data_IF_548066253175
#
_entry.id   IF_548066253175
#
_cell.length_a   1.000
_cell.length_b   1.000
_cell.length_c   1.000
_cell.angle_alpha   90.00
_cell.angle_beta   90.00
_cell.angle_gamma   90.00
#
_symmetry.space_group_name_H-M   'P 1'
#
loop_
_entity.id
_entity.type
_entity.pdbx_description
1 polymer ?
#
# COMPACT_ATOMS: atom_id res chain seq x y z
N UNK A 1 -0.35 -18.30 1.34
CA UNK A 1 0.11 -18.11 -0.62
C UNK A 1 -0.39 -18.67 -1.81
N UNK A 2 -1.57 -19.78 -1.24
CA UNK A 2 -2.65 -19.90 -2.45
C UNK A 2 -3.57 -19.02 -3.29
N UNK A 3 -3.74 -17.93 -2.14
CA UNK A 3 -5.28 -16.93 -2.80
C UNK A 3 -4.36 -16.10 -3.50
N UNK A 4 -3.12 -15.77 -3.61
CA UNK A 4 -2.51 -15.01 -4.11
C UNK A 4 -2.87 -15.01 -5.61
N UNK A 5 -2.08 -15.94 -6.04
CA UNK A 5 -2.28 -16.70 -7.37
C UNK A 5 -3.76 -16.90 -8.06
N UNK A 6 -4.83 -17.12 -7.15
CA UNK A 6 -6.25 -16.95 -7.80
C UNK A 6 -6.36 -15.47 -7.65
N UNK A 7 -6.41 -14.43 -6.77
CA UNK A 7 -6.35 -13.22 -7.47
C UNK A 7 -5.72 -12.59 -8.29
N UNK A 8 -4.34 -13.41 -8.97
CA UNK A 8 -4.07 -13.00 -10.24
C UNK A 8 -4.54 -13.67 -11.24
N UNK A 9 -4.94 -14.79 -11.39
CA UNK A 9 -5.07 -15.36 -12.39
C UNK A 9 -7.10 -14.56 -12.58
N UNK A 10 -7.62 -13.77 -11.46
CA UNK A 10 -8.82 -13.10 -12.01
C UNK A 10 -8.72 -12.01 -12.64
N UNK A 11 -7.26 -11.32 -11.68
CA UNK A 11 -7.02 -9.76 -12.81
C UNK A 11 -6.19 -10.16 -14.22
N UNK A 12 -5.84 -11.16 -14.58
CA UNK A 12 -5.35 -11.54 -15.54
C UNK A 12 -6.90 -11.51 -16.80
N UNK A 13 -7.42 -12.25 -16.10
CA UNK A 13 -9.15 -12.57 -16.72
C UNK A 13 -9.93 -11.21 -17.26
N UNK A 14 -9.61 -10.30 -16.92
CA UNK A 14 -10.49 -9.07 -16.69
C UNK A 14 -9.36 -8.18 -17.86
N UNK A 15 -8.11 -8.52 -17.76
CA UNK A 15 -7.13 -7.68 -18.72
C UNK A 15 -7.24 -8.15 -20.40
N UNK A 16 -7.54 -7.00 -21.32
CA UNK A 16 -8.00 -7.39 -22.94
C UNK A 16 -6.54 -6.81 -23.46
N UNK A 17 -6.27 -5.71 -22.96
CA UNK A 17 -4.55 -5.78 -23.79
C UNK A 17 -3.71 -4.29 -22.57
N UNK A 18 -2.76 -4.35 -22.59
CA UNK A 18 -1.73 -3.46 -22.21
C UNK A 18 -0.31 -3.67 -21.83
N UNK A 19 0.26 -2.69 -21.05
CA UNK A 19 1.79 -3.00 -20.65
C UNK A 19 1.51 -3.34 -19.41
N UNK A 20 2.22 -4.44 -18.91
CA UNK A 20 2.39 -5.35 -18.00
C UNK A 20 3.50 -4.85 -17.00
N UNK A 21 3.25 -3.98 -15.64
CA UNK A 21 4.61 -3.67 -15.00
C UNK A 21 4.49 -4.38 -13.60
N UNK A 22 5.45 -5.65 -13.36
CA UNK A 22 5.06 -6.58 -12.07
C UNK A 22 5.32 -5.90 -10.72
N UNK A 23 6.64 -4.75 -10.60
CA UNK A 23 6.80 -3.85 -9.64
C UNK A 23 6.81 -2.72 -10.19
N UNK A 24 6.56 -1.39 -9.65
CA UNK A 24 6.90 0.11 -9.46
C UNK A 24 7.46 0.43 -8.29
N UNK A 25 8.18 1.38 -8.39
CA UNK A 25 8.34 2.31 -7.29
C UNK A 25 8.57 3.58 -8.19
N UNK A 26 7.82 4.76 -7.97
CA UNK A 26 8.09 5.96 -8.29
C UNK A 26 6.46 7.27 -8.50
N UNK A 27 6.79 8.20 -9.07
CA UNK A 27 5.63 9.19 -9.62
C UNK A 27 4.26 8.19 -10.20
N UNK A 28 2.91 8.39 -9.87
CA UNK A 28 2.26 7.96 -10.59
C UNK A 28 1.98 8.52 -11.89
N UNK A 29 2.14 7.97 -13.04
CA UNK A 29 1.90 7.82 -14.21
C UNK A 29 0.57 8.31 -14.74
N UNK A 30 0.89 9.60 -15.44
CA UNK A 30 -0.50 10.03 -16.28
C UNK A 30 -1.53 9.36 -16.70
N UNK A 31 -3.18 9.54 -16.66
CA UNK A 31 -3.60 8.85 -17.48
C UNK A 31 -3.82 8.45 -18.93
N UNK A 32 -3.28 9.15 -19.51
CA UNK A 32 -3.03 9.76 -20.78
C UNK A 32 -2.01 8.34 -21.89
N UNK A 33 -0.77 7.38 -20.89
CA UNK A 33 -0.10 6.29 -21.50
C UNK A 33 -1.82 5.51 -21.42
N UNK A 34 -1.62 4.26 -22.64
CA UNK A 34 -2.49 3.06 -23.03
C UNK A 34 -2.39 2.53 -21.61
N UNK A 35 -3.45 1.47 -22.03
CA UNK A 35 -3.93 0.79 -20.04
C UNK A 35 -2.44 0.17 -19.88
N UNK A 36 -1.74 0.88 -19.03
CA UNK A 36 -0.83 0.62 -17.88
C UNK A 36 -1.31 -0.07 -16.66
N UNK A 37 -1.06 -1.70 -16.20
CA UNK A 37 -1.52 -2.41 -15.16
C UNK A 37 -0.30 -2.73 -14.16
N UNK A 38 -0.19 -2.37 -13.04
CA UNK A 38 0.95 -2.71 -12.40
C UNK A 38 0.09 -3.83 -11.57
N UNK A 39 1.05 -4.70 -11.40
CA UNK A 39 1.08 -6.07 -9.82
C UNK A 39 0.91 -5.51 -9.04
N UNK A 40 2.14 -4.80 -9.00
CA UNK A 40 2.17 -3.91 -7.16
C UNK A 40 2.94 -2.44 -7.56
N UNK A 41 2.91 -1.66 -6.93
CA UNK A 41 2.97 -0.11 -7.21
C UNK A 41 3.11 0.31 -6.35
N UNK A 42 4.41 1.30 -5.83
CA UNK A 42 4.27 2.87 -4.65
C UNK A 42 4.27 4.02 -5.40
N UNK A 43 3.47 4.55 -5.38
CA UNK A 43 3.25 5.86 -5.92
C UNK A 43 3.65 7.01 -4.81
N UNK A 44 4.89 7.73 -5.64
CA UNK A 44 5.52 8.26 -4.14
C UNK A 44 4.91 9.73 -3.64
N UNK A 45 4.22 10.21 -4.88
CA UNK A 45 3.76 11.29 -5.16
C UNK A 45 2.04 11.56 -3.90
N UNK A 46 1.17 10.39 -4.50
CA UNK A 46 0.32 10.32 -4.07
C UNK A 46 0.26 9.52 -2.44
N UNK A 47 1.11 8.76 -2.58
CA UNK A 47 1.27 7.93 -0.82
C UNK A 47 0.07 7.11 -1.24
N UNK A 48 -0.07 6.81 -2.36
CA UNK A 48 -0.99 5.47 -3.05
C UNK A 48 -0.13 4.06 -3.10
N UNK A 49 -0.40 2.83 -2.58
CA UNK A 49 -0.34 1.40 -2.92
C UNK A 49 -0.87 0.78 -3.96
N UNK A 50 -0.59 0.46 -4.98
CA UNK A 50 -1.41 -0.49 -6.06
C UNK A 50 -1.09 -2.14 -5.86
N UNK A 51 -2.38 -2.85 -5.64
CA UNK A 51 -1.69 -4.19 -5.83
C UNK A 51 -3.24 -5.22 -7.10
N UNK A 52 -2.79 -5.10 -7.69
CA UNK A 52 -4.09 -6.33 -8.51
C UNK A 52 -4.75 -5.04 -8.98
N UNK A 53 -4.65 -3.92 -9.27
CA UNK A 53 -5.69 -2.80 -9.47
C UNK A 53 -6.33 -2.53 -7.92
N UNK A 54 -6.10 -2.94 -7.30
CA UNK A 54 -6.54 -2.45 -5.73
C UNK A 54 -5.78 -1.10 -5.15
N UNK A 55 -6.75 0.25 -4.62
CA UNK A 55 -5.06 0.93 -4.71
C UNK A 55 -5.89 1.32 -3.03
N UNK A 56 -5.30 1.38 -2.67
CA UNK A 56 -4.77 1.46 -0.75
C UNK A 56 -3.67 2.62 -0.70
N UNK A 57 -4.53 3.55 0.10
CA UNK A 57 -4.04 4.93 0.43
C UNK A 57 -3.27 4.36 2.00
N UNK A 58 -1.53 4.97 1.68
CA UNK A 58 -0.57 4.56 2.75
C UNK A 58 -1.17 5.82 3.85
N UNK A 59 -1.47 6.44 3.95
CA UNK A 59 -1.36 8.17 5.21
C UNK A 59 -1.83 7.35 6.20
N UNK A 60 -3.11 6.40 6.22
CA UNK A 60 -3.74 5.96 7.56
C UNK A 60 -2.80 5.16 8.09
N UNK A 61 -2.17 4.04 7.55
CA UNK A 61 -1.44 2.98 7.86
C UNK A 61 -0.09 3.75 8.45
N UNK A 62 0.44 4.62 8.32
CA UNK A 62 1.52 5.55 8.51
C UNK A 62 1.08 6.78 9.55
N UNK A 63 -0.12 6.95 9.38
CA UNK A 63 -0.56 7.74 10.91
C UNK A 63 -0.69 6.62 12.15
N UNK A 64 -1.12 5.38 11.99
CA UNK A 64 -1.30 4.51 13.13
C UNK A 64 0.35 4.42 13.41
N UNK A 65 0.84 3.71 12.68
CA UNK A 65 2.20 3.50 13.03
C UNK A 65 3.61 4.85 13.45
N UNK A 66 3.31 5.77 13.02
CA UNK A 66 3.33 7.02 14.04
C UNK A 66 2.72 7.14 15.94
N UNK A 67 1.24 7.21 15.63
CA UNK A 67 0.57 7.08 16.91
C UNK A 67 1.01 5.94 18.13
N UNK A 68 1.19 4.61 17.50
CA UNK A 68 1.94 3.70 18.18
C UNK A 68 3.32 3.59 18.90
N UNK A 69 4.24 4.73 17.60
CA UNK A 69 5.40 4.82 18.42
C UNK A 69 5.24 5.68 18.89
N UNK A 70 4.75 6.67 19.28
CA UNK A 70 4.25 7.88 20.39
C UNK A 70 3.75 7.56 21.64
N UNK A 71 3.20 6.41 21.79
CA UNK A 71 2.78 5.29 23.41
C UNK A 71 3.85 4.39 23.60
N UNK A 72 4.44 3.85 22.72
CA UNK A 72 6.12 3.56 22.45
C UNK A 72 6.94 4.19 23.29
N UNK A 73 7.11 5.32 22.64
CA UNK A 73 7.91 6.55 23.81
C UNK A 73 7.66 6.75 25.26
N UNK A 74 6.30 7.10 25.04
CA UNK A 74 5.91 7.71 26.36
C UNK A 74 6.09 6.26 27.58
N UNK A 75 5.65 4.84 26.98
CA UNK A 75 5.69 3.91 27.74
C UNK A 75 7.40 3.51 28.01
N UNK A 76 8.33 3.82 27.40
CA UNK A 76 9.76 4.28 27.72
C UNK A 76 10.33 5.11 29.17
N UNK A 77 9.71 6.25 28.73
CA UNK A 77 9.53 7.27 29.75
C UNK A 77 8.90 6.90 31.17
N UNK A 78 7.57 5.92 31.12
CA UNK A 78 7.18 6.03 32.34
C UNK A 78 7.49 4.54 32.71
N UNK A 79 8.88 4.20 32.22
CA UNK A 79 9.00 2.93 33.32
C UNK A 79 8.76 1.82 32.69
N UNK A 80 8.32 1.75 31.26
CA UNK A 80 7.73 0.70 30.60
C UNK A 80 6.26 0.31 30.66
N UNK A 81 5.38 0.93 31.17
CA UNK A 81 4.39 1.37 31.18
C UNK A 81 3.18 1.65 30.27
N UNK A 82 2.27 1.32 29.42
CA UNK A 82 1.51 1.55 28.60
C UNK A 82 0.69 2.50 29.32
N UNK A 83 0.56 4.03 29.00
CA UNK A 83 -0.55 4.84 28.65
C UNK A 83 -1.92 4.62 29.48
N UNK A 84 -2.56 4.60 30.00
CA UNK A 84 -3.68 3.98 30.14
C UNK A 84 -4.86 5.36 29.60
N UNK A 85 -5.52 4.70 28.22
CA UNK A 85 -6.37 5.52 27.43
C UNK A 85 -7.35 6.06 28.67
N UNK A 86 -7.43 7.18 29.04
CA UNK A 86 -8.76 7.68 29.11
C UNK A 86 -9.99 8.38 28.51
#
# INVERSE_FOLDING_TARGET
>A
MEHFDEYLDDFLKTCIAGQFIPDYFGPKPPDDRGPLRFFRAYFVNTGEFEILGSIFVMQPIVNEIRRLHGLLIECEKAGSRFPRQS
#
